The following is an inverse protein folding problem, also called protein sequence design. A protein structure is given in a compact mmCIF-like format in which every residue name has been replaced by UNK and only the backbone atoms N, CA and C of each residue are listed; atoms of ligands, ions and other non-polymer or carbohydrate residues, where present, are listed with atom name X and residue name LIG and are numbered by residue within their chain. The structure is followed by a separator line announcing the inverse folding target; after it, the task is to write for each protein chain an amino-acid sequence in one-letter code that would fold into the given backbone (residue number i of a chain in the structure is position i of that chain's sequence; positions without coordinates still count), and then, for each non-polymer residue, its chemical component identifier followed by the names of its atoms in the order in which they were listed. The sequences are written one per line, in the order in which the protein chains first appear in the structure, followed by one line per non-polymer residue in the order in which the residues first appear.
data_IF_211843119307
#
_entry.id   IF_211843119307
#
_cell.length_a   1.000
_cell.length_b   1.000
_cell.length_c   1.000
_cell.angle_alpha   90.00
_cell.angle_beta   90.00
_cell.angle_gamma   90.00
#
_symmetry.space_group_name_H-M   'P 1'
#
loop_
_entity.id
_entity.type
_entity.pdbx_description
1 polymer ?
#
# COMPACT_ATOMS: atom_id res chain seq x y z
N UNK A 1 37.40 8.32 -20.79
CA UNK A 1 36.78 8.06 -19.91
C UNK A 1 36.10 9.70 -18.85
N UNK A 2 36.53 10.78 -18.67
CA UNK A 2 36.10 11.81 -18.27
C UNK A 2 35.22 12.93 -18.77
N UNK A 3 35.24 12.51 -20.33
CA UNK A 3 34.13 13.21 -21.62
C UNK A 3 32.61 12.29 -20.91
N UNK A 4 32.65 11.19 -20.87
CA UNK A 4 31.39 10.46 -20.57
C UNK A 4 31.20 10.65 -19.16
N UNK A 5 31.28 10.94 -18.03
CA UNK A 5 31.29 11.68 -16.90
C UNK A 5 30.65 12.74 -17.13
N UNK A 6 31.31 13.87 -17.70
CA UNK A 6 31.03 15.30 -18.44
C UNK A 6 29.61 15.17 -18.60
N UNK A 7 29.18 14.58 -19.57
CA UNK A 7 28.52 14.39 -20.63
C UNK A 7 27.23 13.88 -19.65
N UNK A 8 27.16 12.85 -18.94
CA UNK A 8 26.45 12.43 -17.74
C UNK A 8 25.59 13.38 -17.22
N UNK A 9 26.82 14.23 -16.14
CA UNK A 9 26.59 15.14 -15.67
C UNK A 9 26.08 16.29 -15.81
N UNK A 10 26.38 16.61 -17.46
CA UNK A 10 25.19 17.92 -17.87
C UNK A 10 23.86 17.51 -18.42
N UNK A 11 23.49 16.06 -18.64
CA UNK A 11 22.31 15.55 -18.95
C UNK A 11 21.68 15.47 -16.94
N UNK A 12 22.06 15.03 -15.95
CA UNK A 12 21.32 15.43 -15.09
C UNK A 12 21.06 16.70 -14.39
N UNK A 13 22.43 18.02 -14.65
CA UNK A 13 22.00 19.24 -14.65
C UNK A 13 20.65 19.13 -15.44
N UNK A 14 20.41 19.36 -16.40
CA UNK A 14 19.68 19.54 -17.11
C UNK A 14 18.37 19.30 -17.30
N UNK A 15 18.40 17.88 -17.22
CA UNK A 15 16.87 17.35 -16.04
C UNK A 15 16.43 18.27 -14.93
N UNK A 16 17.72 18.26 -13.75
CA UNK A 16 16.82 18.84 -13.04
C UNK A 16 16.47 20.06 -12.84
N UNK A 17 17.23 21.00 -13.69
CA UNK A 17 16.80 22.12 -14.13
C UNK A 17 15.20 22.72 -14.70
N UNK A 18 15.32 21.22 -15.99
CA UNK A 18 13.54 21.08 -16.51
C UNK A 18 12.27 21.06 -15.87
N UNK A 19 13.14 19.75 -14.87
CA UNK A 19 11.65 19.72 -13.81
C UNK A 19 11.86 20.17 -12.44
N UNK A 20 12.58 21.56 -12.25
CA UNK A 20 12.53 22.16 -10.85
C UNK A 20 11.25 22.80 -10.42
N UNK A 21 10.36 22.94 -11.44
CA UNK A 21 9.29 23.85 -11.60
C UNK A 21 8.25 22.63 -11.25
N UNK A 22 7.67 21.76 -11.84
CA UNK A 22 7.24 20.35 -12.09
C UNK A 22 7.09 19.67 -10.86
N UNK A 23 8.13 18.81 -10.43
CA UNK A 23 8.24 18.48 -9.05
C UNK A 23 8.45 19.46 -8.02
N UNK A 24 8.88 20.75 -7.68
CA UNK A 24 8.73 21.60 -6.74
C UNK A 24 7.24 21.89 -6.52
N UNK A 25 6.32 22.30 -7.65
CA UNK A 25 4.38 22.47 -7.64
C UNK A 25 3.81 20.73 -6.80
N UNK A 26 4.36 19.31 -7.19
CA UNK A 26 4.24 18.40 -6.79
C UNK A 26 4.65 18.10 -5.14
N UNK A 27 5.92 18.66 -4.99
CA UNK A 27 6.07 18.55 -3.38
C UNK A 27 5.69 19.34 -2.81
N UNK A 28 5.01 21.10 -3.40
CA UNK A 28 4.12 21.66 -2.44
C UNK A 28 2.71 21.21 -2.47
N UNK A 29 2.20 20.35 -2.93
CA UNK A 29 1.18 19.62 -3.06
C UNK A 29 0.42 18.99 -2.31
N UNK A 30 1.63 18.11 -2.28
CA UNK A 30 2.03 17.03 -0.95
C UNK A 30 2.42 17.25 0.80
N UNK A 31 2.54 18.86 0.82
CA UNK A 31 2.97 18.98 1.65
C UNK A 31 1.78 20.08 2.31
N UNK A 32 1.09 20.24 1.51
CA UNK A 32 -0.42 21.30 1.50
C UNK A 32 -1.24 20.84 2.65
N UNK A 33 -1.22 19.36 2.51
CA UNK A 33 -2.25 18.41 3.31
C UNK A 33 -1.74 18.79 4.79
N UNK A 34 -0.91 19.13 5.13
CA UNK A 34 -0.31 19.01 6.94
C UNK A 34 -0.06 20.46 7.53
N UNK A 35 -0.91 20.80 8.86
CA UNK A 35 -0.80 21.96 9.27
C UNK A 35 0.33 22.57 10.06
N UNK A 36 0.65 21.88 10.17
CA UNK A 36 2.13 22.04 10.76
C UNK A 36 3.80 22.17 10.27
N UNK A 37 4.24 23.18 10.70
CA UNK A 37 5.57 23.69 9.41
C UNK A 37 4.93 23.86 8.40
N UNK A 38 4.14 24.57 7.95
CA UNK A 38 3.70 24.85 6.46
C UNK A 38 4.86 25.68 5.58
N UNK A 39 5.37 26.67 6.21
CA UNK A 39 5.91 27.35 5.03
C UNK A 39 7.67 26.89 5.25
N UNK A 40 7.92 26.31 6.26
CA UNK A 40 9.27 25.99 6.02
C UNK A 40 9.18 24.83 5.05
N UNK A 41 8.58 24.25 5.03
CA UNK A 41 8.06 22.87 4.22
C UNK A 41 7.87 22.99 3.05
N UNK A 42 7.48 24.53 2.83
CA UNK A 42 6.84 24.69 1.02
C UNK A 42 8.48 24.94 0.38
N UNK A 43 8.88 26.18 1.14
CA UNK A 43 10.25 26.53 1.18
C UNK A 43 11.36 25.53 1.00
N UNK A 44 11.46 24.31 1.49
CA UNK A 44 12.35 23.18 0.95
C UNK A 44 11.57 22.40 0.00
N UNK A 45 10.53 22.24 -0.32
CA UNK A 45 9.91 21.59 -1.15
C UNK A 45 10.55 22.28 -2.50
N UNK A 46 10.62 23.81 -2.66
CA UNK A 46 10.67 24.61 -3.48
C UNK A 46 12.19 24.76 -4.14
N UNK A 47 12.88 24.36 -3.09
CA UNK A 47 14.48 24.75 -3.40
C UNK A 47 15.12 22.88 -3.33
N UNK A 48 13.66 21.75 -3.78
CA UNK A 48 14.36 20.31 -3.68
C UNK A 48 15.68 20.25 -4.87
N UNK A 49 15.56 21.24 -5.37
CA UNK A 49 16.74 20.66 -6.93
C UNK A 49 17.92 21.32 -6.50
N UNK A 50 18.14 22.24 -5.31
CA UNK A 50 19.51 22.43 -5.29
C UNK A 50 20.34 21.40 -3.96
N UNK A 51 18.98 20.34 -3.27
CA UNK A 51 19.60 19.06 -2.04
C UNK A 51 20.29 18.05 -3.57
N UNK A 52 19.40 17.77 -4.77
CA UNK A 52 20.14 17.18 -5.66
C UNK A 52 20.88 17.89 -6.02
N UNK A 53 21.46 18.54 -6.56
CA UNK A 53 22.35 19.36 -7.32
C UNK A 53 23.63 19.35 -6.38
N UNK A 54 23.26 19.72 -5.03
CA UNK A 54 24.43 19.60 -4.11
C UNK A 54 25.24 18.14 -3.60
N UNK A 55 23.91 17.18 -3.70
CA UNK A 55 24.39 15.66 -3.56
C UNK A 55 24.96 15.04 -4.97
N UNK A 56 24.56 15.53 -6.05
CA UNK A 56 25.78 15.01 -7.75
C UNK A 56 26.99 15.83 -7.18
N UNK A 57 26.95 16.78 -6.96
CA UNK A 57 28.69 17.71 -6.78
C UNK A 57 29.70 16.90 -5.95
N UNK A 58 28.49 16.41 -4.52
CA UNK A 58 29.34 16.14 -3.32
C UNK A 58 29.90 14.01 -4.02
N UNK A 59 28.95 13.64 -4.93
CA UNK A 59 28.92 12.10 -5.37
C UNK A 59 30.07 12.81 -6.80
N UNK A 60 30.41 13.53 -7.43
CA UNK A 60 31.30 14.07 -8.21
C UNK A 60 32.24 14.34 -7.64
N UNK A 61 32.63 14.81 -6.39
CA UNK A 61 33.68 14.48 -5.84
C UNK A 61 34.14 13.46 -4.86
N UNK A 62 33.54 12.95 -4.79
CA UNK A 62 34.21 11.52 -4.23
C UNK A 62 34.31 10.62 -5.15
N UNK A 63 33.85 10.64 -6.51
CA UNK A 63 34.17 9.81 -7.35
C UNK A 63 35.83 10.53 -8.29
N UNK A 64 36.02 11.70 -8.31
CA UNK A 64 37.33 11.96 -7.78
C UNK A 64 38.12 11.97 -7.55
N UNK A 65 37.74 12.00 -5.83
CA UNK A 65 38.90 11.45 -4.74
C UNK A 65 39.12 10.05 -4.83
N UNK A 66 38.15 9.32 -4.87
CA UNK A 66 37.81 7.74 -5.12
C UNK A 66 39.08 7.41 -6.71
N UNK A 67 39.25 8.25 -7.90
CA UNK A 67 40.08 7.88 -8.88
C UNK A 67 41.26 8.60 -8.80
N UNK A 68 41.51 9.22 -7.86
CA UNK A 68 42.89 10.04 -6.71
C UNK A 68 43.64 9.26 -6.59
N UNK A 69 42.86 8.44 -5.60
CA UNK A 69 43.71 7.31 -4.65
C UNK A 69 44.01 6.05 -4.91
N UNK A 70 44.12 5.83 -6.09
CA UNK A 70 43.80 4.39 -6.80
C UNK A 70 43.63 3.49 -6.72
N UNK A 71 42.26 3.66 -6.05
CA UNK A 71 40.91 2.53 -5.45
C UNK A 71 39.80 2.35 -6.41
N UNK A 72 40.84 1.87 -7.55
CA UNK A 72 39.92 1.55 -8.77
C UNK A 72 38.94 0.64 -8.60
N UNK A 73 38.13 0.00 -7.45
CA UNK A 73 36.87 -0.57 -6.49
C UNK A 73 35.72 0.72 -6.48
N UNK A 74 36.81 1.23 -5.90
CA UNK A 74 35.72 2.06 -4.85
C UNK A 74 34.84 3.14 -6.28
N UNK A 75 35.97 3.94 -6.80
CA UNK A 75 35.55 3.93 -8.16
C UNK A 75 34.24 3.74 -9.47
N UNK A 76 34.74 2.51 -9.18
CA UNK A 76 33.68 1.16 -10.32
C UNK A 76 32.29 1.37 -8.97
N UNK A 77 32.42 1.64 -7.86
CA UNK A 77 31.26 1.49 -7.05
C UNK A 77 30.59 2.85 -6.94
N UNK A 78 31.12 3.77 -6.75
CA UNK A 78 30.28 4.96 -7.26
C UNK A 78 29.98 5.41 -8.74
N UNK A 79 30.44 5.03 -9.65
CA UNK A 79 30.02 5.00 -11.00
C UNK A 79 28.33 4.46 -11.01
N UNK A 80 28.66 3.20 -10.30
CA UNK A 80 27.33 2.44 -10.36
C UNK A 80 26.36 2.73 -9.60
N UNK A 81 26.01 3.89 -8.39
CA UNK A 81 25.59 4.69 -7.76
C UNK A 81 24.96 5.72 -8.51
N UNK A 82 25.72 6.26 -9.16
CA UNK A 82 25.46 7.36 -9.87
C UNK A 82 24.68 7.22 -10.95
N UNK A 83 24.90 5.86 -11.86
CA UNK A 83 24.13 5.51 -12.98
C UNK A 83 22.70 4.66 -12.81
N UNK A 84 22.68 4.08 -11.29
CA UNK A 84 21.50 3.36 -10.97
C UNK A 84 20.49 4.68 -10.46
N UNK A 85 21.19 6.04 -9.85
CA UNK A 85 19.91 7.47 -9.61
C UNK A 85 19.72 7.75 -10.99
N UNK A 86 20.84 8.13 -12.20
CA UNK A 86 20.00 8.51 -13.09
C UNK A 86 19.42 7.81 -13.56
N UNK A 87 19.40 6.20 -14.04
CA UNK A 87 18.39 5.60 -14.50
C UNK A 87 17.13 5.52 -13.82
N UNK A 88 16.74 5.64 -12.29
CA UNK A 88 15.54 5.82 -11.81
C UNK A 88 14.94 6.99 -12.16
N UNK A 89 15.95 8.32 -12.25
CA UNK A 89 15.39 9.43 -12.67
C UNK A 89 14.52 9.64 -13.84
N UNK A 90 15.38 9.01 -14.44
CA UNK A 90 15.00 9.15 -16.45
C UNK A 90 13.56 7.81 -16.47
N UNK A 91 13.45 6.69 -15.77
CA UNK A 91 12.77 6.04 -15.64
C UNK A 91 11.00 6.52 -14.78
N UNK A 92 11.62 7.18 -13.94
CA UNK A 92 10.22 7.75 -13.41
C UNK A 92 9.95 8.93 -13.96
N UNK A 93 10.49 9.66 -14.17
CA UNK A 93 10.01 10.81 -15.88
C UNK A 93 9.30 10.16 -16.93
N UNK A 94 9.43 8.85 -17.54
CA UNK A 94 8.83 8.30 -18.35
C UNK A 94 7.78 7.72 -18.25
N UNK A 95 7.48 6.94 -16.90
CA UNK A 95 6.87 6.83 -16.34
C UNK A 95 5.59 7.60 -15.97
N UNK A 96 5.71 9.03 -15.72
CA UNK A 96 5.20 9.82 -15.43
C UNK A 96 4.11 10.52 -16.61
N UNK A 97 5.03 10.46 -17.79
CA UNK A 97 4.77 10.55 -18.82
C UNK A 97 3.78 9.67 -19.90
N UNK A 98 4.03 8.49 -19.50
CA UNK A 98 3.25 7.19 -19.88
C UNK A 98 1.79 7.39 -19.08
N UNK A 99 1.86 7.45 -17.52
CA UNK A 99 1.31 7.30 -17.06
C UNK A 99 -0.41 8.64 -17.62
N UNK A 100 0.29 10.01 -17.47
CA UNK A 100 -0.65 10.80 -18.04
C UNK A 100 -1.18 10.38 -19.75
N UNK A 101 -0.42 10.24 -20.30
CA UNK A 101 -1.39 9.14 -21.57
C UNK A 101 -2.29 7.86 -21.78
N UNK A 102 -1.64 7.06 -20.86
CA UNK A 102 -2.48 5.61 -20.79
C UNK A 102 -3.26 5.77 -19.77
N UNK A 103 -3.68 6.65 -19.03
CA UNK A 103 -4.60 6.50 -18.04
C UNK A 103 -6.16 7.42 -18.64
N UNK A 104 -5.89 8.55 -19.99
CA UNK A 104 -7.29 8.62 -20.72
C UNK A 104 -7.83 7.58 -20.86
N UNK A 105 -7.34 6.47 -21.45
CA UNK A 105 -8.25 5.53 -21.60
C UNK A 105 -8.42 4.11 -20.75
N UNK A 106 -7.81 4.04 -19.69
CA UNK A 106 -7.96 3.02 -18.55
C UNK A 106 -7.70 3.54 -17.12
N UNK A 107 -8.43 4.20 -16.92
CA UNK A 107 -7.86 4.88 -15.67
C UNK A 107 -7.98 4.58 -14.33
N UNK A 108 -8.08 3.04 -14.07
CA UNK A 108 -7.70 2.46 -12.84
C UNK A 108 -6.77 1.27 -12.93
N UNK A 109 -6.47 0.37 -13.81
CA UNK A 109 -5.27 -0.60 -13.87
C UNK A 109 -4.08 0.10 -14.67
N UNK A 110 -4.06 1.06 -15.09
CA UNK A 110 -2.98 1.48 -15.32
C UNK A 110 -1.98 2.72 -13.85
N UNK A 111 -2.68 2.72 -13.22
CA UNK A 111 -2.47 3.83 -12.36
C UNK A 111 -1.59 2.54 -11.29
N UNK A 112 -2.47 1.77 -11.22
CA UNK A 112 -1.72 0.55 -10.11
C UNK A 112 -0.65 -0.37 -10.54
N UNK A 113 -0.39 -0.47 -12.03
CA UNK A 113 0.75 -0.92 -12.87
C UNK A 113 1.85 -0.26 -12.62
N UNK A 114 1.22 0.91 -12.96
CA UNK A 114 2.60 2.19 -12.96
C UNK A 114 3.00 2.36 -11.31
N UNK A 115 2.44 2.45 -9.94
CA UNK A 115 2.92 2.71 -9.07
C UNK A 115 3.65 0.76 -8.34
N UNK A 116 3.17 0.44 -8.94
CA UNK A 116 3.76 -1.23 -8.66
C UNK A 116 5.51 -1.27 -9.63
N UNK A 117 5.10 -0.61 -10.53
CA UNK A 117 6.36 -0.65 -11.51
C UNK A 117 7.36 0.36 -10.60
N UNK A 118 6.67 1.93 -10.19
CA UNK A 118 7.68 2.78 -9.82
C UNK A 118 8.32 2.19 -8.66
N UNK A 119 7.76 1.45 -7.50
CA UNK A 119 7.54 0.87 -6.32
C UNK A 119 9.12 -0.11 -6.57
N UNK A 120 8.88 -1.00 -7.13
CA UNK A 120 9.84 -1.70 -7.93
C UNK A 120 10.85 -1.29 -8.42
N UNK A 121 10.96 -0.40 -9.09
CA UNK A 121 12.22 0.45 -9.46
C UNK A 121 13.18 1.52 -8.36
N UNK A 122 12.30 1.90 -7.35
CA UNK A 122 13.29 2.43 -6.42
C UNK A 122 13.60 1.14 -5.51
N UNK A 123 12.75 0.14 -5.42
CA UNK A 123 13.03 -1.24 -4.19
C UNK A 123 14.81 -1.09 -4.87
N UNK A 124 14.75 -1.59 -6.30
CA UNK A 124 15.65 -2.37 -6.91
C UNK A 124 17.06 -1.83 -7.06
N UNK A 125 16.79 -0.17 -7.22
CA UNK A 125 17.99 1.19 -7.28
C UNK A 125 18.62 1.00 -5.56
N UNK A 126 17.44 0.79 -4.81
CA UNK A 126 17.76 0.62 -3.26
C UNK A 126 19.04 -0.15 -3.12
N UNK A 127 18.68 -2.03 -3.56
CA UNK A 127 19.50 -2.50 -3.81
C UNK A 127 20.67 -2.55 -4.43
N UNK A 128 20.49 -2.13 -5.30
CA UNK A 128 21.77 -1.69 -6.31
C UNK A 128 22.96 -0.93 -5.38
N UNK A 129 22.51 0.04 -4.65
CA UNK A 129 23.25 0.87 -4.16
C UNK A 129 23.37 0.43 -3.12
N UNK A 130 22.97 -0.24 -2.32
CA UNK A 130 23.45 -0.96 -0.67
C UNK A 130 24.38 -1.81 -1.55
N UNK A 131 24.23 -2.47 -2.33
CA UNK A 131 25.48 -3.50 -3.02
C UNK A 131 26.45 -2.82 -3.06
N UNK A 132 26.77 -1.90 -4.22
CA UNK A 132 27.77 -0.90 -4.47
C UNK A 132 28.43 -0.41 -3.45
N UNK A 133 27.64 -0.05 -2.18
CA UNK A 133 28.23 0.90 -0.89
C UNK A 133 29.50 -0.48 -0.27
N UNK A 134 28.69 -1.75 0.03
CA UNK A 134 28.69 -2.16 0.93
C UNK A 134 30.47 -3.38 0.18
N UNK A 135 30.24 -3.67 -0.94
CA UNK A 135 31.05 -4.26 -1.88
C UNK A 135 32.33 -3.57 -2.10
N UNK A 136 31.64 -2.46 -2.93
CA UNK A 136 32.46 -1.82 -3.79
C UNK A 136 33.12 -0.50 -3.09
N UNK A 137 32.59 0.35 -2.68
CA UNK A 137 32.85 1.42 -1.75
C UNK A 137 33.55 1.02 -0.33
N UNK A 138 32.46 0.59 0.51
CA UNK A 138 33.21 0.31 1.76
C UNK A 138 34.35 -1.01 2.07
N UNK A 139 34.10 -1.72 1.22
CA UNK A 139 34.26 -3.69 0.99
C UNK A 139 34.44 -3.41 2.80
N UNK A 140 33.17 -3.79 3.09
CA UNK A 140 32.84 -4.13 4.19
C UNK A 140 32.61 -5.58 4.49
N UNK A 141 32.04 -6.03 3.02
CA UNK A 141 31.79 -7.45 2.89
C UNK A 141 32.69 -7.98 1.66
N UNK A 142 32.83 -9.22 1.34
CA UNK A 142 33.67 -9.92 0.30
C UNK A 142 31.74 -10.13 -0.66
N UNK A 143 31.89 -10.27 -1.80
CA UNK A 143 30.85 -10.71 -3.15
C UNK A 143 30.59 -11.34 -2.70
N UNK A 144 31.00 -12.73 -2.46
CA UNK A 144 30.52 -13.95 -1.54
C UNK A 144 29.71 -13.99 -0.87
N UNK A 145 30.12 -13.51 0.62
CA UNK A 145 29.72 -12.91 1.62
C UNK A 145 28.11 -12.32 1.71
N UNK A 146 28.46 -11.32 0.41
CA UNK A 146 27.14 -10.76 0.22
C UNK A 146 25.97 -11.29 -0.58
N UNK A 147 26.05 -12.17 -1.05
CA UNK A 147 25.40 -12.55 -2.14
C UNK A 147 24.20 -13.28 -1.46
N UNK A 148 24.14 -13.64 -0.44
CA UNK A 148 23.00 -14.25 0.17
C UNK A 148 21.68 -13.06 0.75
N UNK A 149 22.57 -12.43 1.05
CA UNK A 149 21.84 -10.61 1.54
C UNK A 149 21.03 -9.67 0.34
N UNK A 150 21.85 -9.78 -0.55
CA UNK A 150 21.25 -9.58 -2.00
C UNK A 150 20.34 -10.16 -2.34
N UNK A 151 20.43 -11.77 -2.68
CA UNK A 151 18.93 -12.14 -2.97
C UNK A 151 18.13 -12.07 -2.30
N UNK A 152 17.98 -12.37 -0.62
CA UNK A 152 17.09 -12.17 0.26
C UNK A 152 16.45 -10.77 0.05
N UNK A 153 17.14 -9.12 -0.22
CA UNK A 153 16.75 -8.36 -0.46
C UNK A 153 16.19 -8.01 -1.44
N UNK A 154 16.09 -8.78 -2.89
CA UNK A 154 15.70 -8.78 -4.25
C UNK A 154 14.08 -9.82 -3.73
N UNK A 155 13.98 -10.91 -3.22
CA UNK A 155 12.68 -11.45 -3.34
C UNK A 155 12.00 -10.89 -1.78
N UNK A 156 12.58 -9.80 -0.86
CA UNK A 156 12.14 -9.15 -0.13
C UNK A 156 11.17 -8.02 -1.00
N UNK A 157 12.00 -7.20 -1.83
CA UNK A 157 11.58 -6.64 -2.61
C UNK A 157 10.18 -6.96 -3.52
N UNK A 158 10.19 -7.90 -4.40
CA UNK A 158 9.48 -8.56 -4.89
C UNK A 158 8.12 -8.85 -4.23
N UNK A 159 8.04 -9.55 -2.99
CA UNK A 159 7.51 -9.64 -1.99
C UNK A 159 6.57 -8.27 -1.35
N UNK A 160 6.99 -6.82 -1.34
CA UNK A 160 6.86 -6.13 -0.83
C UNK A 160 6.08 -5.18 -1.81
N UNK A 161 6.56 -5.66 -2.97
CA UNK A 161 5.33 -4.81 -4.82
C UNK A 161 3.84 -6.03 -4.80
N UNK A 162 4.45 -6.55 -4.74
CA UNK A 162 3.21 -8.00 -4.40
C UNK A 162 1.77 -7.93 -3.58
N UNK A 163 2.63 -7.42 -2.27
CA UNK A 163 1.79 -6.88 -0.66
C UNK A 163 1.09 -5.63 -1.41
N UNK A 164 1.81 -4.55 -1.88
CA UNK A 164 1.29 -3.46 -2.21
C UNK A 164 0.31 -3.82 -3.29
N UNK A 165 0.09 -4.26 -4.65
CA UNK A 165 -0.41 -4.53 -5.42
C UNK A 165 -1.83 -5.35 -5.01
N UNK A 166 -1.21 -6.20 -3.98
CA UNK A 166 -2.90 -6.84 -3.78
C UNK A 166 -3.65 -6.00 -2.67
N UNK A 167 -3.22 -4.87 -1.78
CA UNK A 167 -3.69 -4.32 -1.19
C UNK A 167 -3.83 -2.95 -1.78
N UNK A 168 -3.79 -2.29 -3.09
CA UNK A 168 -4.02 -1.73 -3.88
C UNK A 168 -5.60 -2.51 -4.66
N UNK A 169 -5.21 -3.42 -4.48
CA UNK A 169 -6.23 -4.26 -5.65
C UNK A 169 -7.47 -4.32 -4.58
N UNK A 170 -7.62 -4.70 -3.23
CA UNK A 170 -8.12 -4.90 -2.43
C UNK A 170 -9.22 -3.52 -2.26
N UNK A 171 -8.33 -2.43 -2.47
CA UNK A 171 -9.00 -1.20 -1.79
C UNK A 171 -9.64 -0.71 -2.93
N UNK A 172 -9.11 -1.11 -4.39
CA UNK A 172 -10.25 -0.63 -5.61
C UNK A 172 -11.50 -1.37 -5.93
N UNK A 173 -11.42 -2.55 -5.02
CA UNK A 173 -13.10 -3.70 -5.13
C UNK A 173 -13.53 -3.06 -4.55
N UNK A 174 -13.34 -2.29 -2.82
CA UNK A 174 -13.72 -1.68 -2.07
C UNK A 174 -14.41 -0.54 -2.31
N UNK A 175 -13.62 0.35 -2.99
CA UNK A 175 -14.32 1.48 -3.52
C UNK A 175 -15.09 1.61 -4.97
N UNK A 176 -14.56 0.89 -5.12
CA UNK A 176 -15.82 0.42 -6.91
C UNK A 176 -17.18 -0.12 -5.97
N UNK A 177 -17.39 -1.28 -4.63
CA UNK A 177 -17.99 -1.24 -4.57
C UNK A 177 -19.23 0.18 -3.92
N UNK A 178 -18.29 0.99 -2.90
CA UNK A 178 -19.16 2.00 -2.59
C UNK A 178 -19.79 3.08 -4.05
N UNK A 179 -18.94 2.99 -4.86
CA UNK A 179 -19.47 4.45 -6.22
C UNK A 179 -20.51 3.55 -6.58
N UNK A 180 -20.75 1.97 -6.45
CA UNK A 180 -21.58 1.67 -7.20
C UNK A 180 -23.44 1.63 -6.36
N UNK A 181 -22.61 1.99 -4.94
CA UNK A 181 -24.09 1.67 -4.42
C UNK A 181 -24.01 3.16 -3.53
N UNK A 182 -24.51 4.59 -4.27
CA UNK A 182 -24.88 5.79 -3.53
C UNK A 182 -25.77 6.01 -2.25
N UNK A 183 -25.55 6.62 -1.53
CA UNK A 183 -26.52 6.70 -0.51
C UNK A 183 -27.75 7.67 -1.35
N UNK A 184 -28.91 7.12 -0.94
CA UNK A 184 -29.51 7.71 -1.09
C UNK A 184 -29.82 9.14 -0.74
N UNK A 185 -30.11 10.30 -1.61
CA UNK A 185 -30.01 11.69 -1.20
C UNK A 185 -31.06 11.75 -0.88
N UNK A 186 -31.53 12.80 0.41
CA UNK A 186 -32.47 13.17 1.06
C UNK A 186 -33.51 13.65 0.49
N UNK A 187 -33.27 13.97 -0.73
CA UNK A 187 -34.62 14.30 -1.61
C UNK A 187 -35.52 13.45 -2.68
N UNK A 188 -34.96 11.90 -2.25
CA UNK A 188 -35.69 10.97 -2.53
C UNK A 188 -36.87 10.54 -1.88
N UNK A 189 -37.83 11.16 -1.75
CA UNK A 189 -39.21 11.31 -1.34
C UNK A 189 -39.88 10.70 -2.30
N UNK A 190 -39.67 9.18 -2.45
CA UNK A 190 -40.62 8.37 -3.12
C UNK A 190 -40.48 6.61 -2.86
N UNK A 191 -42.27 6.86 -1.72
CA UNK A 191 -42.39 5.41 -1.19
C UNK A 191 -42.31 4.40 -2.86
N UNK A 192 -41.65 3.65 -1.98
CA UNK A 192 -42.13 1.71 -2.77
C UNK A 192 -40.58 1.13 -2.90
N UNK A 193 -39.00 1.52 -2.38
CA UNK A 193 -37.87 0.14 -2.40
C UNK A 193 -36.84 0.10 -1.21
N UNK A 194 -37.79 0.42 -0.22
CA UNK A 194 -37.16 1.02 1.15
C UNK A 194 -35.85 -0.41 1.85
N UNK A 195 -36.23 -1.78 1.71
CA UNK A 195 -35.82 -2.74 2.14
C UNK A 195 -34.46 -3.14 1.88
N UNK A 196 -34.29 -2.61 -0.26
CA UNK A 196 -33.21 -2.84 -0.26
C UNK A 196 -31.98 -1.55 -0.43
N UNK A 197 -32.28 -0.52 0.02
CA UNK A 197 -32.06 0.72 0.48
C UNK A 197 -30.88 0.31 1.46
N UNK A 198 -31.72 0.15 2.58
CA UNK A 198 -31.22 -0.23 4.07
C UNK A 198 -30.01 -1.01 4.17
N UNK A 199 -30.12 -2.24 3.34
CA UNK A 199 -28.97 -3.00 3.77
C UNK A 199 -27.82 -2.33 2.66
N UNK A 200 -28.11 -2.02 1.82
CA UNK A 200 -26.60 -1.51 1.32
C UNK A 200 -25.89 -0.24 1.79
N UNK A 201 -26.58 0.77 2.65
CA UNK A 201 -26.23 2.03 3.77
C UNK A 201 -25.44 1.37 4.96
N UNK A 202 -25.97 -0.33 5.25
CA UNK A 202 -25.14 -0.43 6.62
C UNK A 202 -23.77 -0.83 5.80
N UNK A 203 -23.77 -1.77 4.90
CA UNK A 203 -22.57 -2.14 4.62
C UNK A 203 -21.36 -0.66 4.58
N UNK A 204 -21.99 0.23 4.09
CA UNK A 204 -21.14 1.47 3.69
C UNK A 204 -20.76 1.71 4.93
N UNK A 205 -20.98 1.94 5.81
CA UNK A 205 -21.17 2.54 7.17
C UNK A 205 -19.84 1.42 7.80
N UNK A 206 -19.77 0.21 7.33
CA UNK A 206 -18.87 -0.81 7.69
C UNK A 206 -17.24 -0.50 6.78
N UNK A 207 -17.51 -0.23 5.67
CA UNK A 207 -16.78 -0.45 4.62
C UNK A 207 -15.07 0.03 5.73
N UNK A 208 -15.32 1.62 5.95
CA UNK A 208 -14.01 2.02 6.55
C UNK A 208 -13.52 0.74 7.89
N UNK A 209 -14.36 0.26 8.45
CA UNK A 209 -13.71 -0.63 9.53
C UNK A 209 -13.36 -2.23 8.46
N UNK A 210 -14.04 -2.50 7.92
CA UNK A 210 -13.34 -3.53 6.54
C UNK A 210 -12.20 -3.21 6.46
N UNK A 211 -11.90 -2.20 6.14
CA UNK A 211 -10.87 -2.01 4.93
C UNK A 211 -9.83 -1.61 6.39
N UNK A 212 -9.62 -1.46 6.88
CA UNK A 212 -8.85 -0.84 8.30
C UNK A 212 -8.42 -2.81 8.57
N UNK A 213 -9.50 -3.19 8.97
CA UNK A 213 -8.90 -4.86 9.46
C UNK A 213 -7.86 -5.32 8.56
N UNK A 214 -8.86 -5.67 7.36
CA UNK A 214 -7.70 -6.24 5.78
C UNK A 214 -6.34 -5.45 5.87
N UNK A 215 -6.23 -4.18 6.07
CA UNK A 215 -5.44 -3.45 5.77
C UNK A 215 -4.13 -3.81 7.12
N UNK A 216 -4.74 -3.80 8.60
CA UNK A 216 -4.12 -4.54 8.98
C UNK A 216 -3.26 -5.93 8.75
N UNK A 217 -4.08 -6.68 8.41
CA UNK A 217 -4.22 -8.30 8.35
C UNK A 217 -2.80 -7.68 7.36
N UNK A 218 -2.95 -7.80 5.88
CA UNK A 218 -1.96 -7.50 4.76
C UNK A 218 -0.65 -6.91 5.47
N UNK A 219 -0.41 -5.88 6.41
CA UNK A 219 0.29 -5.07 6.79
C UNK A 219 1.25 -6.00 7.37
N UNK A 220 0.24 -7.30 8.99
CA UNK A 220 1.28 -7.75 9.82
C UNK A 220 1.32 -9.28 8.97
N UNK A 221 0.78 -9.90 8.09
CA UNK A 221 1.34 -10.79 7.42
C UNK A 221 2.77 -10.18 6.18
N UNK A 222 2.06 -9.92 5.59
CA UNK A 222 3.24 -8.94 4.50
C UNK A 222 4.51 -8.58 5.44
N UNK A 223 4.20 -7.92 6.16
CA UNK A 223 5.62 -7.63 6.77
C UNK A 223 6.64 -8.58 7.60
N UNK A 224 5.60 -9.89 7.71
CA UNK A 224 6.24 -10.82 8.37
C UNK A 224 7.08 -12.12 7.71
N UNK A 225 6.61 -11.95 6.14
CA UNK A 225 6.83 -12.46 5.07
C UNK A 225 8.07 -11.61 4.33
N UNK A 226 8.24 -10.22 4.50
CA UNK A 226 9.32 -9.13 4.14
C UNK A 226 10.53 -9.99 4.98
N UNK A 227 10.08 -9.73 6.73
CA UNK A 227 11.33 -9.96 7.36
C UNK A 227 11.94 -11.49 7.65
N UNK A 228 11.10 -12.22 6.97
CA UNK A 228 11.67 -13.74 6.98
C UNK A 228 12.36 -13.90 5.76
N UNK A 229 12.32 -13.23 4.43
CA UNK A 229 13.21 -13.22 3.40
C UNK A 229 14.56 -12.40 3.59
N UNK A 230 14.47 -11.26 4.37
CA UNK A 230 15.62 -10.90 5.11
C UNK A 230 16.54 -10.98 6.02
N UNK A 231 15.95 -13.04 6.01
CA UNK A 231 17.48 -13.64 7.28
C UNK A 231 16.36 -13.47 8.70
N UNK A 232 15.71 -12.75 8.79
CA UNK A 232 14.98 -12.45 10.76
C UNK A 232 14.23 -13.74 10.69
N UNK A 233 15.01 -14.83 12.20
CA UNK A 233 13.64 -15.36 12.32
C UNK A 233 12.53 -14.82 13.14
N UNK A 234 11.31 -15.35 12.55
CA UNK A 234 10.10 -14.96 12.42
C UNK A 234 9.02 -15.87 12.90
N UNK A 235 9.78 -16.81 13.57
CA UNK A 235 9.14 -18.08 14.59
C UNK A 235 8.84 -17.38 15.98
N UNK A 236 9.47 -16.69 16.72
CA UNK A 236 9.02 -16.26 17.69
C UNK A 236 7.65 -14.92 17.48
N UNK A 237 7.97 -14.50 16.68
CA UNK A 237 6.49 -13.30 16.19
C UNK A 237 5.24 -13.86 15.37
N UNK A 238 5.27 -15.64 15.15
CA UNK A 238 4.50 -16.37 14.81
C UNK A 238 3.52 -16.72 16.03
N UNK A 239 4.65 -17.09 17.06
CA UNK A 239 3.97 -17.50 18.53
C UNK A 239 3.53 -16.85 18.98
N UNK A 240 3.67 -15.55 18.75
CA UNK A 240 2.96 -14.62 19.47
C UNK A 240 1.76 -14.28 19.17
N UNK A 241 1.42 -13.79 17.78
CA UNK A 241 0.66 -13.74 17.04
C UNK A 241 -0.54 -14.84 17.15
N UNK A 242 0.26 -16.22 17.18
CA UNK A 242 -0.87 -17.47 17.43
C UNK A 242 -1.76 -17.05 19.01
N UNK A 243 -0.60 -16.82 20.24
CA UNK A 243 -1.35 -16.27 21.17
C UNK A 243 -2.91 -15.63 21.39
N UNK A 244 -2.06 -14.30 20.26
CA UNK A 244 -3.67 -13.51 19.89
C UNK A 244 -4.29 -13.56 19.42
N UNK A 245 -3.94 -14.46 18.26
CA UNK A 245 -5.60 -14.84 17.64
C UNK A 245 -6.36 -16.49 18.61
N UNK A 246 -5.74 -16.54 19.60
CA UNK A 246 -6.29 -17.77 20.36
C UNK A 246 -7.66 -16.64 21.24
N UNK A 247 -6.68 -15.61 21.77
CA UNK A 247 -7.60 -14.63 22.82
C UNK A 247 -8.88 -13.86 22.00
N UNK A 248 -8.45 -13.66 20.32
CA UNK A 248 -9.65 -12.55 19.59
C UNK A 248 -10.62 -14.21 19.39
N UNK A 249 -10.65 -15.45 19.34
CA UNK A 249 -11.07 -16.63 18.87
C UNK A 249 -11.99 -16.45 20.25
N UNK A 250 -11.21 -16.63 21.06
CA UNK A 250 -12.02 -17.17 22.53
C UNK A 250 -13.07 -15.88 22.51
N UNK A 251 -12.87 -14.38 22.39
CA UNK A 251 -13.32 -13.73 22.51
C UNK A 251 -14.63 -13.17 21.24
N UNK A 252 -14.95 -14.03 20.72
CA UNK A 252 -15.58 -13.86 19.42
C UNK A 252 -16.07 -15.28 19.32
N UNK A 253 -15.90 -16.14 20.47
CA UNK A 253 -16.97 -17.13 20.21
C UNK A 253 -18.43 -17.56 20.34
N UNK A 254 -19.17 -16.59 21.12
CA UNK A 254 -20.75 -16.36 20.64
C UNK A 254 -20.94 -15.88 19.75
N UNK A 255 -20.31 -14.72 18.93
CA UNK A 255 -20.46 -14.38 17.94
C UNK A 255 -20.82 -15.50 16.59
N UNK A 256 -19.64 -16.56 16.53
CA UNK A 256 -19.33 -17.47 15.66
C UNK A 256 -20.41 -18.17 15.96
N UNK A 257 -21.04 -18.54 17.18
CA UNK A 257 -22.30 -19.58 17.44
C UNK A 257 -23.31 -19.13 16.66
N UNK A 258 -23.54 -17.66 17.00
CA UNK A 258 -24.99 -17.36 16.46
C UNK A 258 -25.02 -16.93 15.27
N UNK A 259 -23.92 -16.98 14.61
CA UNK A 259 -23.79 -16.90 13.17
C UNK A 259 -24.24 -17.87 12.47
N UNK A 260 -23.69 -18.99 12.82
CA UNK A 260 -23.12 -20.80 12.11
C UNK A 260 -24.87 -21.18 12.83
N UNK A 261 -25.44 -20.70 13.40
CA UNK A 261 -26.84 -21.12 14.09
C UNK A 261 -27.58 -20.32 13.21
N UNK A 262 -27.93 -19.48 12.64
CA UNK A 262 -28.46 -18.10 12.16
C UNK A 262 -28.32 -18.94 10.41
N UNK A 263 -27.45 -19.10 10.15
CA UNK A 263 -27.41 -19.68 8.96
C UNK A 263 -28.31 -21.31 8.85
N UNK A 264 -27.72 -22.21 9.69
CA UNK A 264 -28.57 -23.04 9.91
C UNK A 264 -30.02 -22.86 9.54
N UNK A 265 -30.49 -22.54 10.71
CA UNK A 265 -31.87 -21.89 10.69
C UNK A 265 -32.61 -21.66 9.10
N UNK A 266 -31.74 -21.21 8.57
CA UNK A 266 -31.86 -20.77 7.49
C UNK A 266 -32.09 -21.61 6.30
N UNK A 267 -31.22 -22.42 6.47
CA UNK A 267 -30.68 -23.76 4.99
C UNK A 267 -31.33 -24.84 5.48
N UNK A 268 -32.38 -24.92 6.72
CA UNK A 268 -33.65 -25.58 7.16
C UNK A 268 -34.90 -25.26 7.11
N UNK A 269 -35.17 -23.63 6.79
CA UNK A 269 -36.20 -23.62 6.06
C UNK A 269 -36.85 -23.46 8.04
N UNK A 270 -36.63 -23.43 8.47
CA UNK A 270 -36.83 -23.45 9.97
C UNK A 270 -37.99 -22.60 10.45
N UNK A 271 -38.30 -21.09 10.10
CA UNK A 271 -38.96 -20.13 10.43
C UNK A 271 -39.16 -19.72 8.97
N UNK A 272 -40.27 -19.48 8.80
CA UNK A 272 -41.32 -18.71 7.81
C UNK A 272 -41.79 -17.81 7.84
N UNK A 273 -41.81 -16.43 6.99
CA UNK A 273 -42.55 -14.97 7.31
C UNK A 273 -43.90 -15.47 7.17
N UNK A 274 -44.42 -14.95 8.24
CA UNK A 274 -46.44 -15.32 8.64
C UNK A 274 -46.30 -16.30 9.29
N UNK A 275 -45.51 -17.15 9.62
CA UNK A 275 -45.99 -18.40 10.95
C UNK A 275 -45.64 -17.78 12.15
N UNK A 276 -47.04 -18.56 13.06
CA UNK A 276 -46.48 -18.34 14.63
C UNK A 276 -45.87 -19.14 15.21
N UNK A 277 -44.95 -18.22 16.12
CA UNK A 277 -44.04 -18.77 16.36
C UNK A 277 -44.09 -19.24 17.94
N UNK A 278 -43.65 -19.61 18.80
CA UNK A 278 -43.76 -19.77 20.50
C UNK A 278 -42.12 -19.74 20.84
N UNK A 279 -41.30 -19.21 20.58
CA UNK A 279 -39.98 -19.34 21.76
C UNK A 279 -39.64 -19.16 23.35
N UNK A 280 -40.91 -20.02 23.83
CA UNK A 280 -40.96 -19.76 25.63
C UNK A 280 -40.80 -18.87 25.80
N UNK A 281 -39.92 -17.46 26.00
CA UNK A 281 -40.27 -15.88 26.28
C UNK A 281 -41.16 -15.10 25.40
N UNK A 282 -41.21 -15.23 24.05
CA UNK A 282 -41.56 -14.49 23.13
C UNK A 282 -42.44 -15.06 22.34
N UNK A 283 -43.77 -14.55 21.68
CA UNK A 283 -44.62 -15.64 20.82
C UNK A 283 -44.98 -14.20 20.25
N UNK A 284 -45.14 -14.64 18.38
CA UNK A 284 -45.50 -13.85 17.95
C UNK A 284 -45.59 -14.75 16.34
N UNK A 285 -45.87 -13.49 15.55
CA UNK A 285 -45.98 -13.67 13.84
C UNK A 285 -44.54 -13.34 14.08
N UNK A 286 -43.85 -14.60 12.80
CA UNK A 286 -42.84 -14.09 12.05
C UNK A 286 -42.76 -12.89 10.78
N UNK A 287 -42.22 -11.65 10.99
CA UNK A 287 -42.12 -10.64 10.57
C UNK A 287 -41.20 -10.55 9.58
N UNK A 288 -39.82 -10.86 10.11
CA UNK A 288 -38.37 -10.55 9.45
C UNK A 288 -37.60 -11.56 10.10
N UNK A 289 -36.91 -11.64 9.01
CA UNK A 289 -35.65 -13.02 9.26
C UNK A 289 -34.29 -12.18 9.27
N UNK A 290 -33.34 -12.35 9.45
CA UNK A 290 -31.63 -12.08 9.45
C UNK A 290 -30.72 -13.43 10.29
N UNK A 291 -28.84 -13.32 9.99
CA UNK A 291 -28.83 -14.21 10.35
C UNK A 291 -28.30 -14.47 11.53
N UNK A 292 -28.99 -12.93 12.29
CA UNK A 292 -28.58 -12.87 14.22
C UNK A 292 -30.12 -12.31 14.41
N UNK A 293 -31.03 -12.20 13.55
CA UNK A 293 -32.37 -11.45 14.71
C UNK A 293 -33.37 -12.16 14.15
N UNK A 294 -34.45 -12.36 14.54
CA UNK A 294 -35.78 -13.06 14.28
C UNK A 294 -36.75 -11.76 14.83
N UNK A 295 -37.58 -11.34 14.16
CA UNK A 295 -38.70 -10.11 14.21
C UNK A 295 -39.81 -10.70 14.53
N UNK A 296 -40.67 -10.55 15.76
CA UNK A 296 -42.10 -11.25 15.52
C UNK A 296 -42.99 -9.85 15.80
N UNK A 297 -43.75 -10.02 15.86
CA UNK A 297 -45.32 -9.18 15.84
C UNK A 297 -45.93 -9.93 16.66
N UNK A 298 -46.15 -9.38 18.39
CA UNK A 298 -46.80 -9.87 19.20
C UNK A 298 -48.79 -9.77 18.80
N UNK A 299 -49.22 -10.23 19.51
CA UNK A 299 -50.86 -10.29 18.99
C UNK A 299 -51.22 -8.83 19.67
N UNK A 300 -50.44 -8.28 20.68
CA UNK A 300 -51.18 -7.18 20.88
C UNK A 300 -50.30 -5.74 19.95
N UNK A 301 -49.87 -6.07 19.01
CA UNK A 301 -49.68 -4.89 18.18
C UNK A 301 -47.85 -4.30 18.69
N UNK A 302 -47.29 -5.21 19.66
CA UNK A 302 -45.97 -5.02 20.36
C UNK A 302 -44.68 -5.04 19.43
#
# INVERSE_FOLDING_TARGET
IPVGLALIGACLVWVVWQWRNEMGAWLTALVSDRKVGRQLKLDAAKRWWMAGLAFYVLMGLAAVYAALTESGTAARGMRTIESSLLVLLLFETLMHRITRHIVSELPMAGDVVADCLRLFARLYVVILIADALMVTVLGAMTAEEWLPHDRGAKIAAITLVAIYAFWRFVRFRMDSYIAANPLPSADASGDTEDDVKVGASRLRTLMPLLRAMAGSVILVVGGLLVLSELGVNITPLIAGASVLGLAVSFGSQSLVRDVVSGIFFLAEDAFRIGEYVDCSKVKGTVEGFSVRCLELRHQNGQ
#
